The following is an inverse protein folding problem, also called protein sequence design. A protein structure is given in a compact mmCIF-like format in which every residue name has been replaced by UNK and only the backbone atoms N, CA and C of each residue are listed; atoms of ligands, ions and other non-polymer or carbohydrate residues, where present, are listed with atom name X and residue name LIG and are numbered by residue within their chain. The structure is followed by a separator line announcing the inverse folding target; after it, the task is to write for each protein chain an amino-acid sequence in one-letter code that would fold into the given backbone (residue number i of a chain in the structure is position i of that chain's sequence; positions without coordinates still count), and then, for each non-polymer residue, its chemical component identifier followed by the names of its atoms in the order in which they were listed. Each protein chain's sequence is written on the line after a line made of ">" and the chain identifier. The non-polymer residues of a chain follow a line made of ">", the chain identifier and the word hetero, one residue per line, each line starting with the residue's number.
data_IF_028822668341
#
_entry.id   IF_028822668341
#
_cell.length_a   1.000
_cell.length_b   1.000
_cell.length_c   1.000
_cell.angle_alpha   90.00
_cell.angle_beta   90.00
_cell.angle_gamma   90.00
#
_symmetry.space_group_name_H-M   'P 1'
#
loop_
_entity.id
_entity.type
_entity.pdbx_description
1 polymer ?
#
# COMPACT_ATOMS: atom_id res chain seq x y z
N UNK A 1 75.91 0.19 8.08
CA UNK A 1 74.78 0.23 8.30
C UNK A 1 74.18 -1.34 8.17
N UNK A 2 73.92 -2.47 8.88
CA UNK A 2 73.69 -3.69 8.35
C UNK A 2 71.94 -3.62 9.15
N UNK A 3 71.06 -3.62 8.18
CA UNK A 3 69.51 -3.73 8.48
C UNK A 3 69.23 -5.08 8.97
N UNK A 4 69.02 -5.53 10.21
CA UNK A 4 68.95 -6.79 10.97
C UNK A 4 67.12 -7.36 10.37
N UNK A 5 67.39 -8.36 9.14
CA UNK A 5 66.04 -8.97 8.69
C UNK A 5 65.90 -9.54 10.01
N UNK A 6 64.67 -9.26 9.84
CA UNK A 6 63.56 -9.32 11.12
C UNK A 6 63.15 -11.15 10.94
N UNK A 7 63.26 -12.19 11.56
CA UNK A 7 62.56 -13.22 11.50
C UNK A 7 60.99 -12.90 11.51
N UNK A 8 60.72 -13.39 11.10
CA UNK A 8 59.17 -12.92 10.38
C UNK A 8 58.12 -13.17 11.75
N UNK A 9 58.12 -15.00 12.22
CA UNK A 9 57.43 -15.37 12.73
C UNK A 9 57.29 -14.65 14.30
N UNK A 10 58.69 -14.13 15.14
CA UNK A 10 58.56 -13.90 16.29
C UNK A 10 58.32 -12.64 16.36
N UNK A 11 58.51 -11.74 15.88
CA UNK A 11 57.88 -10.16 15.73
C UNK A 11 56.28 -10.48 15.72
N UNK A 12 55.69 -10.79 14.82
CA UNK A 12 54.15 -11.19 14.86
C UNK A 12 53.67 -11.29 16.30
N UNK A 13 54.03 -12.69 17.10
CA UNK A 13 53.52 -12.75 18.41
C UNK A 13 54.21 -12.04 19.33
N UNK A 14 55.46 -11.03 19.15
CA UNK A 14 55.58 -9.58 20.13
C UNK A 14 54.56 -8.59 20.28
N UNK A 15 54.28 -8.49 18.76
CA UNK A 15 53.03 -6.82 18.33
C UNK A 15 51.76 -7.67 19.19
N UNK A 16 51.45 -9.50 19.19
CA UNK A 16 50.15 -9.82 19.65
C UNK A 16 50.40 -9.95 21.48
N UNK A 17 51.82 -10.08 21.76
CA UNK A 17 51.71 -9.81 23.19
C UNK A 17 51.60 -8.51 24.23
N UNK A 18 52.07 -7.33 22.40
CA UNK A 18 51.47 -6.43 23.46
C UNK A 18 50.48 -5.44 23.31
N UNK A 19 49.73 -6.20 21.84
CA UNK A 19 48.17 -5.65 22.05
C UNK A 19 46.99 -6.34 23.17
N UNK A 20 48.41 -7.40 23.00
CA UNK A 20 47.03 -8.44 24.50
C UNK A 20 47.20 -7.66 25.63
N UNK A 21 48.45 -7.38 26.15
CA UNK A 21 48.75 -6.62 27.28
C UNK A 21 48.12 -5.43 27.21
N UNK A 22 48.05 -4.03 26.66
CA UNK A 22 47.55 -3.32 26.63
C UNK A 22 45.79 -3.64 26.39
N UNK A 23 45.01 -4.27 26.04
CA UNK A 23 44.00 -4.77 25.95
C UNK A 23 43.57 -5.14 27.83
N UNK A 24 44.39 -6.18 28.34
CA UNK A 24 44.17 -6.91 29.44
C UNK A 24 44.13 -5.21 30.41
N UNK A 25 45.21 -4.47 30.82
CA UNK A 25 45.29 -2.97 31.11
C UNK A 25 44.68 -1.88 30.34
N UNK A 26 44.01 -2.10 30.00
CA UNK A 26 42.42 -1.61 29.33
C UNK A 26 41.35 -1.48 30.49
N UNK A 27 40.99 -0.58 31.52
CA UNK A 27 39.89 -0.90 32.19
C UNK A 27 38.84 -1.26 31.48
N UNK A 28 38.58 -2.09 31.79
CA UNK A 28 36.76 -3.24 31.10
C UNK A 28 36.52 -2.64 30.41
N UNK A 29 36.61 -2.17 29.20
CA UNK A 29 35.91 -1.43 28.29
C UNK A 29 34.17 -2.40 28.53
N UNK A 30 33.29 -1.53 29.49
CA UNK A 30 31.99 -2.25 29.59
C UNK A 30 31.65 -0.66 28.74
N UNK A 31 30.90 -0.84 27.94
CA UNK A 31 29.98 -0.03 27.24
C UNK A 31 29.21 1.07 29.09
N UNK A 32 28.83 2.43 27.91
CA UNK A 32 28.21 2.99 29.27
C UNK A 32 26.79 2.43 29.64
N UNK A 33 26.86 2.06 31.14
CA UNK A 33 25.88 1.61 31.63
C UNK A 33 24.34 1.81 30.71
N UNK A 34 24.29 2.85 30.25
CA UNK A 34 22.49 2.97 29.00
C UNK A 34 23.39 2.68 27.74
N UNK A 35 23.96 1.92 27.12
CA UNK A 35 24.30 2.10 25.32
C UNK A 35 23.19 1.26 25.23
N UNK A 36 23.15 0.08 25.85
CA UNK A 36 21.91 -0.89 25.60
C UNK A 36 20.76 -0.03 25.61
N UNK A 37 20.12 1.14 26.08
CA UNK A 37 18.62 1.42 26.46
C UNK A 37 19.05 2.48 25.25
N UNK A 38 20.46 3.36 25.18
CA UNK A 38 20.44 4.38 23.87
C UNK A 38 19.91 3.26 22.50
N UNK A 39 20.72 2.63 21.98
CA UNK A 39 20.54 1.77 20.85
C UNK A 39 19.01 1.17 20.94
N UNK A 40 18.67 0.79 22.23
CA UNK A 40 17.36 0.22 21.97
C UNK A 40 16.03 1.16 21.71
N UNK A 41 16.24 2.17 21.92
CA UNK A 41 15.30 3.19 22.25
C UNK A 41 15.68 4.11 20.93
N UNK A 42 16.80 4.16 20.21
CA UNK A 42 16.79 4.47 18.73
C UNK A 42 16.15 3.21 17.52
N UNK A 43 16.12 2.22 18.07
CA UNK A 43 15.82 1.14 17.00
C UNK A 43 14.02 0.79 17.47
N UNK A 44 14.01 1.51 18.59
CA UNK A 44 12.13 1.03 18.83
C UNK A 44 12.00 2.74 17.95
N UNK A 45 12.51 3.95 17.89
CA UNK A 45 12.06 4.99 17.56
C UNK A 45 12.22 4.66 15.80
N UNK A 46 13.09 4.18 15.43
CA UNK A 46 13.54 3.70 14.01
C UNK A 46 12.18 2.59 13.88
N UNK A 47 11.99 1.74 14.17
CA UNK A 47 11.00 0.67 14.24
C UNK A 47 9.23 0.83 13.94
N UNK A 48 9.35 2.09 14.80
CA UNK A 48 7.77 2.87 15.16
C UNK A 48 7.61 3.96 13.52
N UNK A 49 8.85 4.56 13.10
CA UNK A 49 9.29 5.22 12.22
C UNK A 49 8.74 4.01 10.66
N UNK A 50 9.52 2.99 10.57
CA UNK A 50 9.30 1.91 9.42
C UNK A 50 7.84 1.22 10.15
N UNK A 51 7.23 1.60 10.65
CA UNK A 51 5.75 0.94 11.33
C UNK A 51 5.16 1.47 10.12
N UNK A 52 5.20 0.37 8.93
CA UNK A 52 4.48 1.29 7.37
C UNK A 52 3.31 1.78 7.98
N UNK A 53 2.66 2.92 8.00
CA UNK A 53 1.78 3.70 7.92
C UNK A 53 0.84 3.34 7.14
N UNK A 54 -0.28 2.18 7.17
CA UNK A 54 -1.22 1.72 6.54
C UNK A 54 -1.98 3.10 5.96
N UNK A 55 -1.89 3.97 5.20
CA UNK A 55 -2.62 5.27 4.63
C UNK A 55 -4.11 4.63 4.44
N UNK A 56 -5.07 4.58 4.92
CA UNK A 56 -5.93 3.80 3.74
C UNK A 56 -6.17 4.32 2.65
N UNK A 57 -6.37 3.31 1.73
CA UNK A 57 -5.98 3.68 0.16
C UNK A 57 -6.73 4.59 -0.04
N UNK A 58 -8.21 5.29 0.36
CA UNK A 58 -8.98 6.18 -0.06
C UNK A 58 -9.31 6.84 1.32
N UNK A 59 -9.36 8.55 1.15
CA UNK A 59 -9.76 9.09 2.80
C UNK A 59 -11.12 9.03 2.84
N UNK A 60 -11.68 8.94 4.22
CA UNK A 60 -13.13 8.89 4.48
C UNK A 60 -13.53 10.18 3.88
N UNK A 61 -13.36 11.13 3.42
CA UNK A 61 -14.19 12.52 2.62
C UNK A 61 -14.01 11.86 1.44
N UNK A 62 -13.15 11.32 0.64
CA UNK A 62 -13.81 10.47 -0.68
C UNK A 62 -14.64 9.77 -0.44
N UNK A 63 -14.95 8.67 0.11
CA UNK A 63 -15.61 7.53 0.64
C UNK A 63 -16.94 8.43 0.58
N UNK A 64 -17.15 9.46 1.41
CA UNK A 64 -18.40 10.45 1.48
C UNK A 64 -19.18 10.74 0.13
N UNK A 65 -18.28 11.03 -0.96
CA UNK A 65 -18.21 11.80 -2.33
C UNK A 65 -18.80 10.98 -2.81
N UNK A 66 -18.08 9.93 -2.87
CA UNK A 66 -18.90 8.45 -3.91
C UNK A 66 -20.43 8.14 -3.70
N UNK A 67 -20.40 7.92 -1.70
CA UNK A 67 -21.67 7.63 -1.40
C UNK A 67 -22.37 8.78 -2.22
N UNK A 68 -22.35 9.73 -1.94
CA UNK A 68 -22.82 11.47 -2.41
C UNK A 68 -23.18 10.82 -3.93
N UNK A 69 -22.52 10.97 -4.62
CA UNK A 69 -22.72 11.04 -6.52
C UNK A 69 -23.31 9.76 -6.79
N UNK A 70 -22.84 8.54 -5.99
CA UNK A 70 -24.08 7.31 -6.57
C UNK A 70 -25.91 7.30 -6.07
N UNK A 71 -25.64 8.02 -4.45
CA UNK A 71 -27.10 8.41 -4.20
C UNK A 71 -27.89 9.19 -5.45
N UNK A 72 -27.23 10.22 -5.60
CA UNK A 72 -27.44 11.46 -6.37
C UNK A 72 -27.88 10.88 -8.08
N UNK A 73 -27.45 9.51 -8.79
CA UNK A 73 -27.46 8.99 -10.08
C UNK A 73 -28.75 8.36 -10.03
N UNK A 74 -28.87 7.57 -8.51
CA UNK A 74 -30.10 6.46 -8.19
C UNK A 74 -31.35 7.11 -8.28
N UNK A 75 -31.45 8.56 -7.42
CA UNK A 75 -32.66 9.45 -6.83
C UNK A 75 -32.62 10.10 -8.81
N UNK A 76 -31.72 10.44 -9.53
CA UNK A 76 -32.30 10.95 -10.95
C UNK A 76 -32.90 9.93 -11.63
N UNK A 77 -32.13 8.38 -11.76
CA UNK A 77 -33.25 7.26 -12.11
C UNK A 77 -34.51 7.07 -11.83
N UNK A 78 -34.91 7.35 -10.69
CA UNK A 78 -36.29 6.70 -9.87
C UNK A 78 -37.18 8.22 -10.39
N UNK A 79 -36.83 9.38 -10.29
CA UNK A 79 -37.72 10.37 -11.20
C UNK A 79 -38.22 10.09 -12.65
N UNK A 80 -37.60 9.72 -13.14
CA UNK A 80 -37.44 9.23 -14.93
C UNK A 80 -38.18 7.89 -14.97
N UNK A 81 -39.52 7.64 -14.67
CA UNK A 81 -40.94 6.46 -14.94
C UNK A 81 -40.90 6.39 -16.08
N UNK A 82 -40.69 5.34 -17.06
CA UNK A 82 -40.92 4.68 -18.12
C UNK A 82 -40.91 3.18 -18.07
N UNK A 83 -42.09 2.35 -18.21
CA UNK A 83 -42.49 1.05 -18.01
C UNK A 83 -42.17 0.69 -19.29
N UNK A 84 -40.54 -0.19 -19.56
CA UNK A 84 -40.35 -0.55 -20.64
C UNK A 84 -40.50 -2.26 -20.53
N UNK A 85 -41.06 -2.47 -21.02
CA UNK A 85 -41.17 -3.95 -21.19
C UNK A 85 -39.64 -4.78 -21.07
N UNK A 86 -38.53 -6.23 -20.90
CA UNK A 86 -37.53 -6.47 -20.75
C UNK A 86 -36.82 -7.34 -21.72
N UNK A 87 -36.67 -6.24 -23.21
CA UNK A 87 -36.16 -7.07 -24.53
C UNK A 87 -34.61 -7.15 -24.72
N UNK A 88 -34.01 -6.74 -22.96
CA UNK A 88 -32.68 -6.69 -23.43
C UNK A 88 -31.59 -8.06 -23.89
N UNK A 89 -32.25 -9.29 -23.41
CA UNK A 89 -31.99 -10.86 -23.94
C UNK A 89 -31.83 -10.83 -25.52
N UNK A 90 -32.65 -10.09 -26.40
CA UNK A 90 -33.06 -10.18 -27.69
C UNK A 90 -32.16 -9.37 -28.44
N UNK A 91 -31.81 -7.60 -27.86
CA UNK A 91 -31.15 -7.30 -28.37
C UNK A 91 -29.56 -7.07 -28.13
N UNK A 92 -28.89 -8.30 -26.79
CA UNK A 92 -27.40 -8.27 -26.79
C UNK A 92 -27.14 -9.56 -28.16
N UNK A 93 -27.92 -9.98 -28.65
CA UNK A 93 -27.60 -10.93 -29.76
C UNK A 93 -27.09 -9.70 -31.21
N UNK A 94 -27.71 -9.22 -31.26
CA UNK A 94 -27.73 -8.24 -32.76
C UNK A 94 -26.81 -6.40 -32.39
N UNK A 95 -26.02 -6.65 -31.10
CA UNK A 95 -25.33 -5.97 -30.40
C UNK A 95 -24.19 -6.23 -30.89
N UNK A 96 -23.68 -7.50 -30.57
CA UNK A 96 -22.22 -7.91 -31.68
C UNK A 96 -21.97 -7.97 -32.75
N UNK A 97 -23.25 -7.81 -33.40
CA UNK A 97 -23.05 -7.95 -34.41
C UNK A 97 -22.50 -7.05 -35.77
N UNK A 98 -23.18 -5.66 -35.00
CA UNK A 98 -23.66 -4.45 -36.22
C UNK A 98 -21.99 -3.42 -35.06
N UNK A 99 -21.30 -3.55 -34.77
CA UNK A 99 -20.53 -2.58 -34.16
C UNK A 99 -19.70 -1.67 -35.77
N UNK A 100 -20.92 -0.56 -35.89
CA UNK A 100 -20.33 0.54 -36.14
C UNK A 100 -20.58 1.46 -35.07
N UNK A 101 -19.43 2.43 -35.23
CA UNK A 101 -18.94 3.55 -33.93
C UNK A 101 -20.75 4.75 -33.42
N UNK A 102 -20.53 4.74 -32.19
CA UNK A 102 -21.75 4.60 -31.76
C UNK A 102 -22.34 6.42 -31.59
N UNK A 103 -23.35 6.53 -32.18
CA UNK A 103 -24.30 7.77 -31.60
C UNK A 103 -24.21 8.15 -30.50
N UNK A 104 -24.28 9.66 -29.46
CA UNK A 104 -24.09 9.88 -28.74
C UNK A 104 -25.07 10.20 -27.96
N UNK A 105 -26.58 9.89 -29.34
CA UNK A 105 -27.89 9.59 -28.73
C UNK A 105 -28.43 8.50 -27.52
N UNK A 106 -27.58 7.16 -27.52
CA UNK A 106 -27.33 6.18 -26.50
C UNK A 106 -27.42 6.66 -25.21
N UNK A 107 -27.20 7.71 -24.53
CA UNK A 107 -27.09 8.39 -23.28
C UNK A 107 -28.80 8.89 -22.47
N UNK A 108 -29.77 9.03 -23.84
CA UNK A 108 -30.81 9.48 -23.59
C UNK A 108 -31.95 8.07 -23.00
N UNK A 109 -31.49 6.86 -23.50
CA UNK A 109 -32.07 5.77 -23.31
C UNK A 109 -32.45 5.47 -21.69
N UNK A 110 -33.10 5.66 -20.92
CA UNK A 110 -33.34 5.65 -19.43
C UNK A 110 -32.56 3.92 -19.32
N UNK A 111 -33.08 2.90 -20.15
CA UNK A 111 -32.22 1.66 -19.86
C UNK A 111 -30.74 1.84 -19.40
N UNK A 112 -30.41 2.23 -20.67
CA UNK A 112 -28.96 2.39 -20.53
C UNK A 112 -28.44 2.95 -19.63
N UNK A 113 -28.42 3.94 -18.95
CA UNK A 113 -28.61 5.15 -18.32
C UNK A 113 -28.71 4.31 -16.37
N UNK A 114 -29.63 4.13 -16.48
CA UNK A 114 -30.13 3.24 -15.28
C UNK A 114 -29.29 1.57 -15.07
N UNK A 115 -28.58 0.85 -16.44
CA UNK A 115 -28.00 -0.30 -16.04
C UNK A 115 -26.47 0.28 -15.99
N UNK A 116 -26.05 1.89 -16.32
CA UNK A 116 -24.83 2.10 -16.01
C UNK A 116 -24.72 2.61 -14.73
N UNK A 117 -25.65 3.15 -14.41
CA UNK A 117 -25.95 3.21 -12.71
C UNK A 117 -25.92 2.39 -11.68
N UNK A 118 -26.52 1.09 -11.65
CA UNK A 118 -26.29 -0.09 -11.28
C UNK A 118 -24.74 0.04 -11.25
N UNK A 119 -24.07 -0.79 -12.31
CA UNK A 119 -22.71 -0.84 -12.45
C UNK A 119 -21.93 0.17 -12.04
N UNK A 120 -22.27 1.07 -11.24
CA UNK A 120 -21.50 2.06 -11.51
C UNK A 120 -21.48 1.53 -9.66
N UNK A 121 -22.55 1.64 -8.91
CA UNK A 121 -22.84 1.19 -7.96
C UNK A 121 -22.28 -0.50 -7.25
N UNK A 122 -22.71 -1.43 -8.52
CA UNK A 122 -21.50 -2.29 -7.99
C UNK A 122 -19.91 -2.20 -8.08
N UNK A 123 -19.64 -1.66 -8.55
CA UNK A 123 -18.20 -1.16 -8.87
C UNK A 123 -17.89 -0.68 -7.83
N UNK A 124 -18.62 0.56 -7.10
CA UNK A 124 -18.26 1.07 -5.63
C UNK A 124 -18.04 -0.33 -4.54
N UNK A 125 -18.98 -0.95 -4.51
CA UNK A 125 -19.08 -2.23 -3.56
C UNK A 125 -17.99 -2.92 -4.08
N UNK A 126 -17.59 -3.64 -4.97
CA UNK A 126 -16.48 -4.34 -5.12
C UNK A 126 -15.44 -3.44 -4.48
N UNK A 127 -14.96 -2.49 -4.69
CA UNK A 127 -13.68 -1.40 -4.26
C UNK A 127 -14.01 -1.28 -2.47
N UNK A 128 -15.16 -1.06 -2.18
CA UNK A 128 -15.66 -1.40 -0.46
C UNK A 128 -15.24 -2.82 0.21
N UNK A 129 -15.32 -3.80 -0.36
CA UNK A 129 -14.71 -5.41 0.46
C UNK A 129 -13.72 -5.33 0.18
N UNK A 130 -13.12 -4.83 -0.96
CA UNK A 130 -11.61 -4.79 -1.38
C UNK A 130 -10.89 -3.95 -0.19
N UNK A 131 -11.03 -2.98 0.00
CA UNK A 131 -10.88 -1.86 0.63
C UNK A 131 -10.91 -2.47 2.46
N UNK A 132 -12.29 -3.16 2.89
CA UNK A 132 -12.00 -3.78 4.01
C UNK A 132 -10.99 -4.61 4.77
N UNK A 133 -11.14 -5.89 3.26
CA UNK A 133 -9.87 -7.21 3.36
C UNK A 133 -8.24 -6.11 3.93
N UNK A 134 -7.71 -5.83 3.41
CA UNK A 134 -6.86 -4.65 3.45
C UNK A 134 -6.72 -3.96 4.80
N UNK A 135 -7.83 -3.62 5.15
CA UNK A 135 -7.85 -2.66 6.76
C UNK A 135 -8.44 -3.94 7.64
N UNK A 136 -8.65 -5.39 7.64
CA UNK A 136 -8.68 -5.80 8.44
C UNK A 136 -7.76 -7.02 9.08
N UNK A 137 -6.24 -7.13 7.71
CA UNK A 137 -5.23 -8.06 8.27
C UNK A 137 -4.12 -6.71 9.26
N UNK A 138 -4.25 -6.08 9.69
CA UNK A 138 -3.63 -5.21 10.44
C UNK A 138 -4.10 -5.64 12.08
#
# INVERSE_FOLDING_TARGET
>A
MKMKKLNHSEDWNSIDKLIENQVRHMDKIQPSADFSTKVMDKIALAQHATATVYQPLISKKVWFLLFVLSSALVLFSLNTQSSEKVTWLAAANDFFSSIALPDFSFFHNKVVFNSIAIGCVMLLFQIFIISKKYQSKV
#
